data_IF_735228523745
#
_entry.id   IF_735228523745
#
_cell.length_a   1.000
_cell.length_b   1.000
_cell.length_c   1.000
_cell.angle_alpha   90.00
_cell.angle_beta   90.00
_cell.angle_gamma   90.00
#
_symmetry.space_group_name_H-M   'P 1'
#
loop_
_entity.id
_entity.type
_entity.pdbx_description
1 polymer ?
#
# COMPACT_ATOMS: atom_id res chain seq x y z
N UNK A 1 -20.10 6.36 -12.75
CA UNK A 1 -19.28 7.31 -11.99
C UNK A 1 -18.95 7.87 -12.78
N UNK A 2 -18.86 9.55 -13.30
CA UNK A 2 -17.53 10.50 -14.01
C UNK A 2 -17.10 10.58 -13.07
N UNK A 3 -15.31 10.07 -13.85
CA UNK A 3 -14.00 10.22 -13.61
C UNK A 3 -13.51 11.31 -12.74
N UNK A 4 -14.21 12.66 -12.78
CA UNK A 4 -13.87 13.53 -12.54
C UNK A 4 -14.27 13.55 -10.88
N UNK A 5 -14.89 12.97 -10.18
CA UNK A 5 -15.52 13.10 -8.65
C UNK A 5 -14.35 11.83 -8.02
N UNK A 6 -13.73 11.47 -7.82
CA UNK A 6 -12.70 11.14 -7.10
C UNK A 6 -11.35 11.94 -6.58
N UNK A 7 -11.56 11.99 -5.10
CA UNK A 7 -10.49 12.47 -4.28
C UNK A 7 -9.82 11.70 -3.14
N UNK A 8 -8.79 11.81 -3.55
CA UNK A 8 -7.50 10.81 -2.53
C UNK A 8 -7.27 11.93 -1.81
N UNK A 9 -6.86 11.59 -0.05
CA UNK A 9 -6.40 12.58 0.91
C UNK A 9 -5.24 11.73 1.38
N UNK A 10 -4.19 12.74 1.43
CA UNK A 10 -3.00 11.69 2.16
C UNK A 10 -1.85 11.39 1.12
N UNK A 11 -0.45 11.55 1.41
CA UNK A 11 0.43 11.50 0.79
C UNK A 11 1.42 11.06 1.61
N UNK A 12 2.71 10.56 1.02
CA UNK A 12 4.22 10.02 1.89
C UNK A 12 4.24 8.80 2.46
N UNK A 13 3.03 7.80 2.72
CA UNK A 13 3.39 6.45 3.23
C UNK A 13 3.09 5.44 2.05
N UNK A 14 3.57 4.33 2.70
CA UNK A 14 3.17 2.92 2.25
C UNK A 14 1.78 2.71 1.62
N UNK A 15 0.84 3.43 2.93
CA UNK A 15 -0.82 2.84 2.90
C UNK A 15 -1.34 3.98 1.98
N UNK A 16 -0.61 5.06 1.75
CA UNK A 16 -1.41 6.16 0.76
C UNK A 16 -0.96 5.99 -0.41
N UNK A 17 0.46 4.85 -1.00
CA UNK A 17 0.71 5.14 -2.31
C UNK A 17 -0.22 4.10 -2.90
N UNK A 18 -0.57 2.95 -2.12
CA UNK A 18 -1.45 2.10 -2.57
C UNK A 18 -2.91 2.75 -3.23
N UNK A 19 -3.91 3.37 -2.66
CA UNK A 19 -4.77 4.06 -4.01
C UNK A 19 -4.46 5.02 -4.90
N UNK A 20 -3.11 5.79 -4.70
CA UNK A 20 -2.40 6.33 -5.93
C UNK A 20 -1.96 5.47 -7.01
N UNK A 21 -1.46 4.15 -6.50
CA UNK A 21 -1.02 3.34 -7.75
C UNK A 21 -2.53 3.00 -8.32
N UNK A 22 -2.99 2.54 -7.51
CA UNK A 22 -4.27 1.76 -8.13
C UNK A 22 -5.02 2.65 -9.46
N UNK A 23 -4.86 3.97 -8.88
CA UNK A 23 -5.80 5.06 -10.07
C UNK A 23 -4.90 5.30 -11.13
N UNK A 24 -3.56 5.08 -10.92
CA UNK A 24 -2.90 5.51 -12.29
C UNK A 24 -2.54 4.39 -13.06
N UNK A 25 -2.56 2.45 -12.16
CA UNK A 25 -3.02 1.43 -13.44
C UNK A 25 -4.22 1.59 -13.88
N UNK A 26 -5.16 2.29 -13.50
CA UNK A 26 -6.11 2.43 -14.02
C UNK A 26 -6.57 3.08 -14.71
N UNK A 27 -6.02 4.13 -15.40
CA UNK A 27 -5.91 5.79 -16.45
C UNK A 27 -7.10 6.46 -16.07
N UNK A 28 -7.18 5.97 -14.58
CA UNK A 28 -8.67 7.25 -13.92
C UNK A 28 -8.19 8.63 -12.97
N UNK A 29 -8.61 9.61 -14.00
CA UNK A 29 -8.83 10.70 -13.53
C UNK A 29 -8.54 11.24 -11.84
N UNK A 30 -8.08 11.61 -11.29
CA UNK A 30 -8.42 12.04 -9.63
C UNK A 30 -8.14 13.05 -9.36
N UNK A 31 -8.21 13.96 -7.98
CA UNK A 31 -7.43 15.19 -7.17
C UNK A 31 -6.78 14.55 -5.99
N UNK A 32 -5.55 14.75 -6.27
CA UNK A 32 -4.89 14.58 -4.52
C UNK A 32 -4.71 15.84 -3.64
N UNK A 33 -5.40 15.40 -2.75
CA UNK A 33 -4.73 16.49 -1.26
C UNK A 33 -3.70 15.66 -0.64
N UNK A 34 -2.60 16.10 -0.65
CA UNK A 34 -1.42 15.38 0.39
C UNK A 34 -0.99 15.66 1.10
N UNK A 35 -2.44 15.88 2.00
CA UNK A 35 -1.51 16.03 3.46
C UNK A 35 -1.30 14.63 3.95
N UNK A 36 -0.58 14.68 5.19
CA UNK A 36 0.59 14.03 6.04
C UNK A 36 -0.03 13.49 7.03
N UNK A 37 0.22 11.96 7.30
CA UNK A 37 -0.22 11.81 8.78
C UNK A 37 0.88 12.42 9.78
N UNK A 38 0.07 12.85 10.99
CA UNK A 38 1.00 13.61 11.56
C UNK A 38 1.63 14.84 11.92
N UNK A 39 1.13 15.22 10.87
CA UNK A 39 1.27 16.96 10.38
C UNK A 39 0.40 17.74 11.77
N UNK A 40 -0.45 17.68 11.73
CA UNK A 40 -1.75 17.95 12.09
C UNK A 40 -2.91 17.99 10.91
N UNK A 41 -2.37 18.31 10.20
CA UNK A 41 -3.97 18.42 8.99
C UNK A 41 -5.09 17.46 9.18
N UNK A 42 -4.85 16.08 9.29
CA UNK A 42 -5.89 15.33 9.84
C UNK A 42 -6.50 15.49 10.80
N UNK A 43 -6.10 16.45 11.79
CA UNK A 43 -7.16 16.75 13.24
C UNK A 43 -7.82 18.23 13.12
N UNK A 44 -7.93 18.39 11.49
CA UNK A 44 -8.53 19.80 11.57
C UNK A 44 -9.91 19.81 11.69
N UNK A 45 -10.93 20.17 12.02
CA UNK A 45 -12.29 20.60 11.93
C UNK A 45 -12.92 19.76 11.28
N UNK A 46 -12.36 20.30 9.60
CA UNK A 46 -12.91 19.76 9.02
C UNK A 46 -12.58 18.71 8.33
N UNK A 47 -10.91 18.01 8.29
CA UNK A 47 -11.08 16.95 8.19
C UNK A 47 -11.83 15.99 9.26
N UNK A 48 -11.87 15.78 10.20
CA UNK A 48 -12.75 15.77 11.85
C UNK A 48 -13.91 15.07 10.90
N UNK A 49 -14.63 16.11 10.26
CA UNK A 49 -16.16 16.15 9.91
C UNK A 49 -16.21 14.96 8.69
N UNK A 50 -15.11 14.91 8.05
CA UNK A 50 -15.21 14.17 6.45
C UNK A 50 -14.96 12.94 7.25
N UNK A 51 -13.99 12.12 8.35
CA UNK A 51 -13.64 10.97 8.84
C UNK A 51 -13.02 11.04 9.96
N UNK A 52 -13.82 10.52 11.06
CA UNK A 52 -13.50 10.50 12.73
C UNK A 52 -12.28 9.63 12.74
N UNK A 53 -11.89 9.20 12.02
CA UNK A 53 -10.59 8.25 11.99
C UNK A 53 -9.61 8.85 12.06
N UNK A 54 -9.81 10.16 11.58
CA UNK A 54 -8.32 11.13 11.32
C UNK A 54 -7.13 10.19 10.78
N UNK A 55 -6.96 9.73 10.02
CA UNK A 55 -5.91 8.81 9.04
C UNK A 55 -6.32 9.19 7.73
N UNK A 56 -4.87 8.59 6.83
CA UNK A 56 -4.94 8.84 5.66
C UNK A 56 -4.44 7.29 5.58
N UNK A 57 -4.86 6.35 4.19
CA UNK A 57 -5.15 7.60 3.07
C UNK A 57 -6.78 8.00 3.54
N UNK A 58 -7.33 8.56 2.55
CA UNK A 58 -8.88 8.79 3.05
C UNK A 58 -9.37 9.46 1.23
N UNK A 59 -10.33 8.46 0.88
CA UNK A 59 -11.46 8.44 -0.33
C UNK A 59 -13.06 9.39 -0.67
N UNK A 60 -12.98 10.02 -1.19
CA UNK A 60 -14.24 11.13 -1.24
C UNK A 60 -14.54 10.42 -2.56
N UNK A 61 -15.79 10.21 -2.73
CA UNK A 61 -16.16 10.39 -4.30
C UNK A 61 -18.17 10.78 -3.96
N UNK A 62 -18.85 10.70 -5.24
CA UNK A 62 -20.45 10.95 -5.37
C UNK A 62 -20.84 10.17 -4.63
N UNK A 63 -20.43 8.69 -4.26
CA UNK A 63 -21.28 7.57 -4.17
C UNK A 63 -21.12 7.34 -2.56
N UNK A 64 -19.50 7.57 -2.39
CA UNK A 64 -19.07 7.25 -0.73
C UNK A 64 -18.24 7.85 -0.41
N UNK A 65 -17.70 7.97 0.45
CA UNK A 65 -16.25 7.94 1.77
C UNK A 65 -15.87 7.11 2.32
N UNK A 66 -14.57 6.63 2.12
CA UNK A 66 -13.80 5.08 2.64
C UNK A 66 -12.67 5.77 3.28
N UNK A 67 -12.65 5.70 4.46
CA UNK A 67 -10.70 5.15 4.92
C UNK A 67 -10.13 3.42 4.47
N UNK A 68 -9.19 3.40 4.97
CA UNK A 68 -8.55 2.34 4.78
C UNK A 68 -8.05 1.94 3.49
N UNK A 69 -6.86 2.06 2.92
CA UNK A 69 -6.22 1.93 2.19
C UNK A 69 -6.55 0.16 0.85
N UNK A 70 -7.03 -0.77 1.56
CA UNK A 70 -7.59 -1.97 0.87
C UNK A 70 -8.65 -2.05 0.95
N UNK A 71 -9.84 -1.22 1.28
CA UNK A 71 -11.13 -0.76 1.12
C UNK A 71 -11.32 0.14 -0.43
N UNK A 72 -10.35 1.04 0.23
CA UNK A 72 -10.47 2.02 -0.69
C UNK A 72 -9.90 1.61 -2.44
N UNK A 73 -9.08 0.59 -2.43
CA UNK A 73 -8.15 -0.23 -3.57
C UNK A 73 -9.85 -1.36 -4.10
N UNK A 74 -10.24 -2.11 -3.13
CA UNK A 74 -11.61 -2.97 -3.38
C UNK A 74 -12.55 -1.94 -3.81
N UNK A 75 -13.20 -1.29 -3.89
CA UNK A 75 -13.85 0.06 -4.22
C UNK A 75 -13.41 -0.10 -5.53
N UNK A 76 -12.22 1.11 -5.70
CA UNK A 76 -12.11 1.45 -6.88
C UNK A 76 -11.97 0.17 -8.00
N UNK A 77 -11.42 -0.89 -7.88
CA UNK A 77 -11.49 -2.24 -8.85
C UNK A 77 -12.79 -2.71 -8.99
N UNK A 78 -14.02 -2.32 -8.11
CA UNK A 78 -15.34 -2.83 -8.08
C UNK A 78 -16.06 -1.74 -9.07
N UNK A 79 -15.89 -0.19 -8.68
CA UNK A 79 -16.20 0.57 -9.43
C UNK A 79 -16.44 0.88 -10.86
N UNK A 80 -15.09 0.70 -10.96
CA UNK A 80 -13.93 1.67 -12.10
C UNK A 80 -13.57 0.37 -13.67
N UNK A 81 -13.24 1.03 -14.78
CA UNK A 81 -12.57 0.32 -15.58
C UNK A 81 -11.16 -0.35 -15.07
N UNK A 82 -10.98 -1.71 -15.45
CA UNK A 82 -9.95 -1.89 -14.71
C UNK A 82 -8.48 -1.53 -15.42
N UNK A 83 -8.32 -0.87 -16.36
CA UNK A 83 -7.45 -0.61 -17.09
C UNK A 83 -6.68 -1.53 -17.17
N UNK A 84 -5.01 -1.21 -16.66
CA UNK A 84 -4.16 -2.69 -17.10
C UNK A 84 -4.20 -3.30 -15.84
N UNK A 85 -4.81 -3.66 -14.50
CA UNK A 85 -5.51 -4.07 -13.62
C UNK A 85 -6.01 -5.66 -13.92
N UNK A 86 -5.91 -6.47 -13.73
CA UNK A 86 -6.66 -7.53 -13.36
C UNK A 86 -7.62 -7.57 -11.84
N UNK A 87 -8.79 -7.80 -13.06
CA UNK A 87 -9.90 -7.92 -11.57
C UNK A 87 -10.58 -9.12 -11.72
N UNK A 88 -10.42 -9.62 -10.27
CA UNK A 88 -11.41 -10.90 -10.28
C UNK A 88 -12.83 -11.15 -10.97
N UNK A 89 -13.06 -12.37 -11.89
CA UNK A 89 -14.09 -12.40 -12.69
C UNK A 89 -15.31 -12.97 -11.95
N UNK A 90 -15.36 -13.57 -11.07
CA UNK A 90 -15.59 -14.46 -10.11
C UNK A 90 -15.84 -14.89 -8.75
N UNK A 91 -16.81 -15.40 -7.93
CA UNK A 91 -16.10 -15.20 -6.30
C UNK A 91 -15.30 -15.99 -5.94
N UNK A 92 -15.20 -17.04 -6.54
CA UNK A 92 -13.82 -17.92 -5.80
C UNK A 92 -12.30 -17.30 -6.48
N UNK A 93 -12.16 -16.51 -7.37
CA UNK A 93 -11.16 -15.61 -7.63
C UNK A 93 -10.81 -14.64 -6.66
N UNK A 94 -11.98 -13.98 -6.51
CA UNK A 94 -12.22 -12.70 -5.86
C UNK A 94 -11.55 -13.20 -4.24
N UNK A 95 -12.51 -14.21 -3.68
CA UNK A 95 -11.76 -14.95 -2.92
C UNK A 95 -10.62 -15.16 -2.24
N UNK A 96 -9.78 -15.56 -3.30
CA UNK A 96 -8.51 -15.87 -3.40
C UNK A 96 -7.56 -14.33 -3.42
N UNK A 97 -8.09 -13.39 -4.15
CA UNK A 97 -7.35 -12.37 -4.27
C UNK A 97 -7.26 -11.25 -2.68
N UNK A 98 -8.69 -11.87 -1.72
CA UNK A 98 -9.39 -10.80 -0.43
C UNK A 98 -7.86 -12.01 0.48
N UNK A 99 -8.00 -13.09 0.42
CA UNK A 99 -6.80 -14.22 0.98
C UNK A 99 -5.83 -13.47 1.48
N UNK A 100 -4.76 -13.40 -0.07
CA UNK A 100 -3.81 -12.37 0.13
C UNK A 100 -3.76 -11.06 0.61
N UNK A 101 -4.82 -10.68 0.02
CA UNK A 101 -5.41 -8.49 0.35
C UNK A 101 -5.13 -8.71 1.91
N UNK A 102 -6.20 -9.96 3.02
CA UNK A 102 -5.88 -10.10 4.44
C UNK A 102 -4.56 -10.45 4.89
N UNK A 103 -4.13 -11.46 4.32
CA UNK A 103 -2.63 -11.94 4.50
C UNK A 103 -1.46 -11.18 4.67
N UNK A 104 -1.61 -10.40 3.57
CA UNK A 104 -0.68 -9.24 3.43
C UNK A 104 -0.86 -8.31 4.94
N UNK A 105 -1.90 -7.91 4.58
CA UNK A 105 -2.21 -6.61 5.47
C UNK A 105 -1.93 -6.73 7.38
N UNK A 106 -2.59 -8.43 7.29
CA UNK A 106 -2.57 -8.85 8.89
C UNK A 106 -0.94 -9.24 9.09
N UNK A 107 -0.21 -9.62 8.40
CA UNK A 107 0.90 -10.08 8.92
C UNK A 107 2.33 -9.33 8.53
N UNK A 108 2.50 -9.02 7.41
CA UNK A 108 3.40 -7.93 6.90
C UNK A 108 3.12 -6.45 7.16
N UNK A 109 2.08 -5.90 6.81
CA UNK A 109 1.52 -4.69 7.07
C UNK A 109 1.52 -4.06 8.67
N UNK A 110 0.41 -4.81 9.66
CA UNK A 110 -0.03 -4.56 10.63
C UNK A 110 0.66 -4.80 11.84
N UNK A 111 1.10 -6.28 11.72
CA UNK A 111 1.66 -6.89 12.69
C UNK A 111 3.34 -6.52 12.70
N UNK A 112 3.98 -5.94 11.71
CA UNK A 112 4.91 -6.37 11.09
C UNK A 112 5.48 -4.65 11.06
N UNK A 113 5.32 -4.52 9.55
CA UNK A 113 5.90 -3.09 9.57
C UNK A 113 5.32 -1.86 10.40
N UNK A 114 4.12 -1.82 10.47
CA UNK A 114 3.28 -1.11 11.39
C UNK A 114 3.92 -0.80 13.12
N UNK A 115 4.38 -1.67 13.21
CA UNK A 115 4.95 -1.91 15.22
C UNK A 115 6.79 -1.32 14.58
N UNK A 116 7.07 -1.93 13.56
CA UNK A 116 8.55 -1.05 13.76
C UNK A 116 8.35 0.22 13.40
N UNK A 117 7.50 0.90 12.90
CA UNK A 117 7.27 1.81 12.37
C UNK A 117 7.08 2.78 13.93
N UNK A 118 6.36 2.42 14.47
CA UNK A 118 5.97 3.07 15.22
C UNK A 118 7.41 2.77 16.51
N UNK A 119 8.15 2.31 16.92
CA UNK A 119 8.93 1.75 17.52
C UNK A 119 10.59 1.94 17.06
N UNK A 120 10.67 2.35 15.96
CA UNK A 120 12.03 2.45 15.26
C UNK A 120 12.30 3.84 14.61
N UNK A 121 10.79 4.67 13.85
CA UNK A 121 10.74 6.01 13.31
C UNK A 121 10.05 6.81 14.13
N UNK A 122 9.40 6.81 15.03
CA UNK A 122 8.42 7.35 15.76
C UNK A 122 8.73 7.36 17.40
N UNK A 123 9.91 7.16 17.87
CA UNK A 123 10.22 6.73 19.06
C UNK A 123 9.68 7.78 19.96
N UNK A 124 10.02 9.04 19.60
CA UNK A 124 9.65 10.25 20.33
C UNK A 124 7.37 9.95 20.71
N UNK A 125 7.03 9.47 19.89
CA UNK A 125 5.40 9.63 20.00
C UNK A 125 5.23 8.00 20.61
N UNK A 126 5.75 7.40 20.59
CA UNK A 126 5.16 5.83 21.03
C UNK A 126 6.59 5.11 21.79
N UNK A 127 7.60 6.02 21.78
CA UNK A 127 8.59 4.63 23.05
C UNK A 127 9.23 4.21 21.81
N UNK A 128 10.52 3.69 22.79
CA UNK A 128 11.36 2.51 21.83
C UNK A 128 11.12 1.39 22.17
N UNK A 129 11.39 0.67 21.68
CA UNK A 129 10.90 -0.80 21.67
C UNK A 129 11.80 -2.09 21.11
N UNK A 130 13.38 -2.19 21.44
CA UNK A 130 13.66 -2.93 20.70
C UNK A 130 13.33 -4.15 20.50
N UNK A 131 12.93 -4.79 21.60
CA UNK A 131 12.88 -6.71 21.43
C UNK A 131 11.53 -6.62 20.87
N UNK A 132 10.89 -5.90 20.71
CA UNK A 132 9.22 -5.53 19.78
C UNK A 132 9.63 -5.72 18.64
N UNK A 133 10.29 -4.72 17.95
CA UNK A 133 11.15 -4.59 16.39
C UNK A 133 11.99 -5.49 16.37
N UNK A 134 12.77 -6.72 17.16
CA UNK A 134 13.39 -7.61 16.29
C UNK A 134 12.54 -9.02 16.01
N UNK A 135 11.70 -8.85 17.44
CA UNK A 135 10.52 -9.79 16.94
C UNK A 135 9.57 -9.77 15.72
N UNK A 136 9.52 -8.21 15.42
CA UNK A 136 8.70 -8.11 14.12
C UNK A 136 9.62 -8.46 13.06
N UNK A 137 10.86 -8.20 13.05
CA UNK A 137 11.80 -8.57 12.31
C UNK A 137 11.80 -10.06 11.77
N UNK A 138 11.97 -11.14 12.61
CA UNK A 138 11.87 -12.40 12.62
C UNK A 138 10.75 -12.81 12.17
N UNK A 139 9.69 -12.43 12.55
CA UNK A 139 8.07 -12.74 11.85
C UNK A 139 8.13 -12.44 10.58
N UNK A 140 8.78 -11.15 10.14
CA UNK A 140 8.59 -10.50 8.64
C UNK A 140 9.22 -11.61 8.09
N UNK A 141 10.99 -12.18 8.13
CA UNK A 141 11.54 -12.78 7.71
C UNK A 141 10.77 -14.43 7.52
N UNK A 142 10.03 -15.02 8.67
CA UNK A 142 9.22 -15.88 8.16
C UNK A 142 8.36 -16.27 7.31
N UNK A 143 7.23 -15.09 7.23
CA UNK A 143 6.26 -14.45 6.32
C UNK A 143 7.15 -14.45 4.41
N UNK A 144 8.05 -13.97 4.68
CA UNK A 144 8.60 -13.96 3.30
C UNK A 144 9.51 -15.00 2.57
N UNK A 145 9.78 -16.13 4.07
CA UNK A 145 10.32 -17.57 3.04
C UNK A 145 8.37 -18.36 2.57
N UNK A 146 7.32 -17.74 3.39
CA UNK A 146 6.11 -18.35 2.82
C UNK A 146 5.54 -17.67 1.00
N UNK A 147 6.17 -16.46 1.25
CA UNK A 147 5.45 -15.16 0.41
C UNK A 147 6.97 -15.62 -1.05
N UNK A 148 8.11 -15.94 -0.78
CA UNK A 148 9.16 -16.50 -1.67
C UNK A 148 8.46 -18.04 -2.59
N UNK A 149 8.16 -18.91 -1.22
CA UNK A 149 7.72 -20.12 -1.79
C UNK A 149 6.84 -20.14 -2.42
N UNK A 150 5.93 -19.45 -2.73
CA UNK A 150 4.43 -19.11 -3.16
C UNK A 150 5.16 -18.60 -4.93
N UNK A 151 5.21 -17.57 -4.76
CA UNK A 151 5.99 -16.90 -6.02
C UNK A 151 6.69 -17.99 -6.80
N UNK A 152 7.69 -18.75 -6.17
CA UNK A 152 8.88 -19.22 -7.02
C UNK A 152 9.08 -18.60 -8.51
N UNK A 153 8.59 -19.31 -9.88
CA UNK A 153 8.70 -18.93 -10.80
C UNK A 153 7.50 -17.57 -11.68
N UNK A 154 6.51 -17.36 -10.64
CA UNK A 154 5.11 -16.63 -11.25
C UNK A 154 5.35 -15.06 -11.09
N UNK A 155 4.99 -14.46 -11.79
CA UNK A 155 4.75 -13.45 -12.40
C UNK A 155 4.36 -12.42 -11.35
N UNK A 156 3.55 -12.80 -10.74
CA UNK A 156 2.23 -12.37 -10.07
C UNK A 156 1.84 -13.23 -8.53
N UNK A 157 0.95 -12.68 -7.39
CA UNK A 157 0.56 -13.63 -6.92
C UNK A 157 -0.49 -14.47 -6.88
N UNK A 158 -1.50 -14.20 -8.13
CA UNK A 158 -2.48 -14.55 -8.69
C UNK A 158 -2.02 -14.94 -10.53
N UNK A 159 -2.34 -16.05 -10.87
CA UNK A 159 -2.65 -16.66 -12.57
C UNK A 159 -3.10 -15.78 -13.25
N UNK A 160 -4.18 -14.76 -12.59
CA UNK A 160 -4.77 -14.00 -13.52
C UNK A 160 -3.81 -12.92 -13.57
N UNK A 161 -2.95 -12.77 -13.52
CA UNK A 161 -2.02 -10.98 -13.76
C UNK A 161 -2.15 -10.49 -12.42
N UNK A 162 -1.16 -8.94 -12.31
CA UNK A 162 -1.10 -8.08 -11.78
C UNK A 162 -2.68 -7.46 -11.26
N UNK A 163 -2.80 -7.41 -10.13
CA UNK A 163 -4.28 -6.82 -9.15
C UNK A 163 -3.84 -6.47 -7.98
N UNK A 164 -4.79 -6.37 -7.69
CA UNK A 164 -5.04 -5.47 -5.71
C UNK A 164 -3.93 -5.95 -5.51
N UNK A 165 -4.10 -7.20 -4.94
CA UNK A 165 -3.27 -8.39 -4.30
C UNK A 165 -1.35 -7.88 -4.18
N UNK A 166 -1.13 -7.79 -5.47
CA UNK A 166 0.22 -7.51 -5.79
C UNK A 166 0.53 -5.82 -5.78
N UNK A 167 -0.20 -4.88 -5.40
CA UNK A 167 0.02 -3.82 -4.87
C UNK A 167 0.09 -3.84 -3.33
N UNK A 168 -0.72 -4.45 -3.16
CA UNK A 168 -0.45 -4.76 -1.57
C UNK A 168 0.73 -5.29 -1.03
N UNK A 169 1.36 -6.50 -1.77
CA UNK A 169 2.61 -6.56 -1.18
C UNK A 169 3.69 -5.99 -1.85
N UNK A 170 3.51 -5.51 -2.91
CA UNK A 170 4.62 -4.37 -3.49
C UNK A 170 4.86 -3.12 -2.63
N UNK A 171 3.94 -2.64 -1.82
CA UNK A 171 4.07 -1.84 -0.88
C UNK A 171 4.43 -2.06 0.30
N UNK A 172 4.12 -3.52 0.71
CA UNK A 172 5.36 -3.67 1.71
C UNK A 172 6.62 -4.12 2.11
N UNK A 173 6.76 -4.99 0.48
CA UNK A 173 7.85 -4.99 0.20
C UNK A 173 9.21 -3.62 0.38
N UNK A 174 8.56 -2.50 -0.50
CA UNK A 174 9.75 -1.44 -0.28
C UNK A 174 9.36 -1.07 0.97
N UNK A 175 8.67 -0.88 1.66
CA UNK A 175 8.48 -0.30 3.21
C UNK A 175 9.43 -1.44 3.91
N UNK A 176 9.65 -2.62 3.53
CA UNK A 176 10.77 -3.60 4.62
C UNK A 176 12.05 -3.32 3.97
N UNK A 177 12.32 -2.99 2.49
CA UNK A 177 13.40 -2.70 2.05
C UNK A 177 14.02 -1.46 2.68
N UNK A 178 13.06 -0.26 2.85
CA UNK A 178 13.33 0.72 3.46
C UNK A 178 14.04 0.70 4.94
N UNK A 179 13.34 -0.16 5.53
CA UNK A 179 13.83 -0.93 6.74
C UNK A 179 14.95 -1.91 7.21
N UNK A 180 15.62 -2.17 5.50
CA UNK A 180 16.87 -2.51 5.38
C UNK A 180 16.79 -4.10 5.63
N UNK A 181 15.35 -4.73 5.41
CA UNK A 181 15.13 -6.02 5.40
C UNK A 181 15.52 -6.51 4.09
N UNK A 182 16.15 -7.44 4.31
CA UNK A 182 16.49 -8.42 3.01
C UNK A 182 15.04 -9.06 2.33
N UNK A 183 15.27 -8.95 0.98
CA UNK A 183 14.34 -10.37 0.47
C UNK A 183 14.65 -11.14 0.40
N UNK A 184 13.80 -12.48 0.18
CA UNK A 184 14.52 -13.67 -0.47
C UNK A 184 14.79 -13.56 -2.12
N UNK A 185 15.22 -14.30 -2.69
CA UNK A 185 15.61 -13.93 -4.29
C UNK A 185 14.29 -14.22 -4.98
N UNK A 186 13.21 -14.93 -5.36
CA UNK A 186 11.99 -14.57 -5.94
C UNK A 186 11.09 -13.25 -5.93
N UNK A 187 10.97 -12.54 -4.26
CA UNK A 187 10.81 -12.02 -4.30
C UNK A 187 11.34 -10.68 -4.54
N UNK A 188 12.26 -10.42 -4.47
CA UNK A 188 14.12 -9.66 -5.20
C UNK A 188 13.34 -9.24 -6.86
N UNK A 189 13.21 -10.79 -7.20
CA UNK A 189 13.02 -10.69 -8.98
C UNK A 189 11.68 -9.82 -9.07
N UNK A 190 10.59 -10.09 -8.46
CA UNK A 190 9.44 -9.77 -8.35
C UNK A 190 9.01 -8.18 -8.59
N UNK A 191 9.68 -7.74 -6.96
CA UNK A 191 9.60 -6.81 -6.65
C UNK A 191 10.11 -5.45 -7.77
N UNK A 192 11.47 -5.94 -8.24
CA UNK A 192 12.55 -5.44 -9.92
C UNK A 192 11.92 -5.47 -10.73
N UNK A 193 10.69 -6.26 -11.11
CA UNK A 193 9.72 -6.51 -12.18
C UNK A 193 9.03 -5.24 -12.18
N UNK A 194 8.27 -5.36 -11.15
CA UNK A 194 6.97 -4.20 -11.09
C UNK A 194 7.09 -2.91 -10.47
N UNK A 195 8.60 -2.93 -10.06
CA UNK A 195 9.24 -1.60 -10.17
C UNK A 195 9.36 -1.00 -11.21
N UNK A 196 9.40 -1.76 -12.40
CA UNK A 196 9.25 -1.24 -13.94
C UNK A 196 8.26 -0.30 -14.49
N UNK A 197 7.13 -0.90 -13.63
CA UNK A 197 6.11 -0.25 -14.51
C UNK A 197 6.04 1.27 -14.77
N UNK A 198 5.05 1.59 -15.44
CA UNK A 198 4.99 3.04 -15.38
C UNK A 198 4.42 3.47 -14.31
N UNK A 199 3.10 3.19 -14.47
CA UNK A 199 1.60 3.64 -12.81
C UNK A 199 2.86 3.59 -11.64
N UNK A 200 3.88 2.53 -11.58
CA UNK A 200 4.27 2.69 -10.38
C UNK A 200 4.73 3.45 -10.13
N UNK A 201 5.78 3.82 -10.83
CA UNK A 201 6.94 4.94 -11.13
C UNK A 201 6.43 6.17 -10.70
N UNK A 202 4.99 6.19 -11.70
CA UNK A 202 4.22 7.80 -11.20
C UNK A 202 3.78 7.84 -9.67
N UNK A 203 3.01 6.72 -9.54
CA UNK A 203 2.68 7.14 -8.13
C UNK A 203 3.75 6.88 -7.09
N UNK A 204 4.82 6.41 -7.28
CA UNK A 204 6.08 6.46 -6.36
C UNK A 204 6.29 8.18 -6.44
N UNK A 205 6.50 8.79 -7.65
CA UNK A 205 6.75 10.22 -7.49
C UNK A 205 5.50 11.03 -7.04
N UNK A 206 4.27 10.74 -7.17
CA UNK A 206 3.77 11.72 -6.77
C UNK A 206 3.43 11.63 -5.17
N UNK A 207 3.19 9.96 -4.57
CA UNK A 207 3.09 9.95 -3.17
C UNK A 207 4.22 10.55 -2.25
N UNK A 208 5.74 10.66 -2.94
CA UNK A 208 7.04 10.85 -2.54
C UNK A 208 7.33 12.11 -2.42
N UNK A 209 6.35 13.22 -3.35
CA UNK A 209 7.01 14.30 -4.11
C UNK A 209 7.08 15.64 -3.07
N UNK A 210 7.06 15.32 -1.49
CA UNK A 210 7.30 16.39 -0.26
C UNK A 210 8.15 15.48 0.56
N UNK A 211 8.24 14.15 0.13
CA UNK A 211 9.97 14.11 1.28
C UNK A 211 10.72 14.43 0.87
N UNK A 212 12.05 14.88 1.72
CA UNK A 212 13.33 14.90 1.54
C UNK A 212 13.67 13.73 0.70
N UNK A 213 14.72 13.53 -0.44
CA UNK A 213 15.28 12.55 -1.08
C UNK A 213 15.73 11.41 -0.21
N UNK A 214 15.55 10.99 0.42
CA UNK A 214 15.68 9.67 1.54
C UNK A 214 14.84 8.15 0.30
N UNK A 215 14.55 8.76 -0.66
CA UNK A 215 14.00 7.45 -1.38
C UNK A 215 14.78 7.05 -2.74
N UNK A 216 15.69 7.85 -3.22
CA UNK A 216 16.92 6.86 -4.52
C UNK A 216 17.39 5.96 -3.84
N UNK A 217 16.77 4.67 -3.77
CA UNK A 217 17.23 3.66 -3.82
C UNK A 217 17.77 3.13 -5.22
N UNK A 218 18.72 3.74 -5.20
CA UNK A 218 20.09 3.49 -5.63
C UNK A 218 21.07 3.23 -4.92
N UNK A 219 21.11 1.76 -4.39
CA UNK A 219 22.24 1.30 -3.91
C UNK A 219 21.90 0.12 -3.62
#
# INVERSE_FOLDING_TARGET
>A
MSEADIILWGAGTARTLRPIWMVEEMGVAYTLKPIGPRTGETQTPEYTQMTRKQKVPFMQSADVNLSESLAICRYLQASLAPGALQVPADAATRAKEDEWCCYIYGELDETSLYVMRRHYDLTDIYGEAPQAVDGCRAYLQRHFTVIDAHLGTQETLLPSGFGLADIMLMSCLDWAVFYGEDLPQHMQAYRKRHAGRPAYKKAMAINYANLPEVLDGTA
#
